data_IF_077804878373
#
_entry.id   IF_077804878373
#
_cell.length_a   1.000
_cell.length_b   1.000
_cell.length_c   1.000
_cell.angle_alpha   90.00
_cell.angle_beta   90.00
_cell.angle_gamma   90.00
#
_symmetry.space_group_name_H-M   'P 1'
#
loop_
_entity.id
_entity.type
_entity.pdbx_description
1 polymer ?
#
# COMPACT_ATOMS: atom_id res chain seq x y z
N UNK A 1 -13.20 -27.29 19.74
CA UNK A 1 -13.46 -26.29 21.03
C UNK A 1 -12.11 -25.34 21.33
N UNK A 2 -12.55 -23.89 20.80
CA UNK A 2 -13.59 -23.35 19.59
C UNK A 2 -12.51 -22.26 19.27
N UNK A 3 -12.45 -22.41 17.86
CA UNK A 3 -11.57 -21.02 17.66
C UNK A 3 -12.46 -21.11 16.36
N UNK A 4 -13.79 -19.97 16.35
CA UNK A 4 -14.45 -19.78 15.70
C UNK A 4 -15.12 -18.41 16.05
N UNK A 5 -14.36 -17.32 16.14
CA UNK A 5 -15.05 -15.72 16.39
C UNK A 5 -13.66 -14.80 15.77
N UNK A 6 -13.16 -15.09 14.48
CA UNK A 6 -12.36 -14.33 13.19
C UNK A 6 -13.72 -14.16 12.35
N UNK A 7 -14.33 -15.51 12.11
CA UNK A 7 -15.07 -15.21 11.01
C UNK A 7 -16.89 -14.45 11.28
N UNK A 8 -17.42 -13.55 12.32
CA UNK A 8 -18.80 -13.25 12.90
C UNK A 8 -18.61 -11.68 12.41
N UNK A 9 -17.80 -11.26 12.18
CA UNK A 9 -17.87 -9.74 11.99
C UNK A 9 -17.73 -8.90 10.30
N UNK A 10 -18.12 -10.08 9.39
CA UNK A 10 -17.87 -9.71 7.92
C UNK A 10 -19.09 -9.45 7.49
N UNK A 11 -20.28 -9.52 8.69
CA UNK A 11 -21.60 -9.51 7.91
C UNK A 11 -22.14 -8.06 7.41
N UNK A 12 -21.64 -7.24 7.52
CA UNK A 12 -22.23 -6.04 7.39
C UNK A 12 -21.31 -4.98 6.10
N UNK A 13 -20.75 -5.88 5.49
CA UNK A 13 -20.33 -5.04 3.73
C UNK A 13 -21.71 -5.50 2.38
N UNK A 14 -21.92 -4.31 1.94
CA UNK A 14 -23.06 -4.17 0.62
C UNK A 14 -22.18 -5.77 -0.41
N UNK A 15 -21.31 -5.67 -0.63
CA UNK A 15 -21.05 -6.81 -1.07
C UNK A 15 -20.69 -8.97 -0.56
N UNK A 16 -20.71 -8.26 0.55
CA UNK A 16 -21.04 -9.77 1.33
C UNK A 16 -22.08 -10.45 1.03
N UNK A 17 -23.12 -10.07 0.49
CA UNK A 17 -24.56 -10.81 0.62
C UNK A 17 -24.62 -10.51 -1.12
N UNK A 18 -23.62 -10.20 -2.09
CA UNK A 18 -23.65 -10.55 -3.14
C UNK A 18 -23.42 -11.28 -3.94
N UNK A 19 -24.71 -12.78 -4.14
CA UNK A 19 -24.55 -13.18 -5.15
C UNK A 19 -23.62 -12.70 -6.80
N UNK A 20 -23.19 -13.17 -7.37
CA UNK A 20 -22.33 -13.13 -8.77
C UNK A 20 -23.12 -11.90 -9.34
N UNK A 21 -22.93 -10.68 -9.28
CA UNK A 21 -22.95 -9.43 -9.62
C UNK A 21 -22.06 -9.69 -11.04
N UNK A 22 -22.72 -9.76 -12.31
CA UNK A 22 -22.05 -9.53 -13.75
C UNK A 22 -21.99 -8.25 -13.73
N UNK A 23 -20.65 -7.62 -13.87
CA UNK A 23 -19.77 -6.36 -14.46
C UNK A 23 -20.94 -6.68 -15.84
N UNK A 24 -21.68 -5.53 -16.48
CA UNK A 24 -21.75 -5.56 -17.67
C UNK A 24 -21.18 -4.75 -18.58
N UNK A 25 -20.53 -3.44 -17.84
CA UNK A 25 -20.45 -2.10 -18.47
C UNK A 25 -19.36 -1.51 -17.96
N UNK A 26 -18.33 -0.73 -18.57
CA UNK A 26 -17.25 -0.10 -17.92
C UNK A 26 -17.41 1.34 -17.23
N UNK A 27 -18.26 1.74 -16.56
CA UNK A 27 -18.76 2.56 -16.06
C UNK A 27 -18.69 2.96 -14.06
N UNK A 28 -18.90 3.81 -13.52
CA UNK A 28 -18.61 4.07 -12.29
C UNK A 28 -19.30 3.48 -11.59
N UNK A 29 -19.31 3.55 -10.55
CA UNK A 29 -20.02 2.33 -8.90
C UNK A 29 -21.42 3.69 -9.01
N UNK A 30 -20.69 4.73 -8.41
CA UNK A 30 -21.57 5.77 -8.15
C UNK A 30 -20.97 7.01 -9.00
N UNK A 31 -22.13 8.12 -9.47
CA UNK A 31 -21.89 9.11 -10.77
C UNK A 31 -21.07 9.86 -9.73
N UNK A 32 -19.75 11.02 -10.38
CA UNK A 32 -19.02 11.62 -9.96
C UNK A 32 -19.66 12.91 -9.26
N UNK A 33 -20.00 13.41 -7.73
CA UNK A 33 -20.53 14.47 -7.37
C UNK A 33 -19.79 16.00 -7.37
N UNK A 34 -20.46 16.39 -7.68
CA UNK A 34 -19.83 17.29 -7.94
C UNK A 34 -19.62 18.66 -6.68
N UNK A 35 -18.52 19.23 -7.02
CA UNK A 35 -17.35 19.45 -5.32
C UNK A 35 -17.92 19.89 -4.67
N UNK A 36 -18.89 21.44 -5.07
CA UNK A 36 -20.11 21.81 -3.92
C UNK A 36 -20.81 21.01 -2.96
N UNK A 37 -21.11 19.94 -3.92
CA UNK A 37 -21.60 18.28 -2.68
C UNK A 37 -20.27 17.60 -1.90
N UNK A 38 -19.41 17.81 -1.65
CA UNK A 38 -18.57 18.05 -1.26
C UNK A 38 -18.48 18.11 0.03
N UNK A 39 -18.39 17.09 1.09
CA UNK A 39 -17.90 17.71 2.98
C UNK A 39 -16.72 18.33 2.57
N UNK A 40 -16.76 19.81 3.48
CA UNK A 40 -15.48 21.06 3.44
C UNK A 40 -14.51 20.46 4.66
N UNK A 41 -15.38 19.84 5.81
CA UNK A 41 -14.62 19.89 6.93
C UNK A 41 -14.15 18.70 7.13
N UNK A 42 -12.79 18.33 7.77
CA UNK A 42 -12.61 17.43 8.32
C UNK A 42 -13.44 15.87 8.48
N UNK A 43 -13.35 14.63 8.79
CA UNK A 43 -13.94 13.41 9.42
C UNK A 43 -13.73 13.84 10.71
N UNK A 44 -14.64 13.38 11.94
CA UNK A 44 -14.62 13.88 13.01
C UNK A 44 -13.47 13.03 13.59
N UNK A 45 -12.53 12.89 14.51
CA UNK A 45 -11.54 11.66 15.23
C UNK A 45 -11.81 12.17 16.40
N UNK A 46 -11.78 10.37 17.68
CA UNK A 46 -12.10 10.62 18.55
C UNK A 46 -10.69 11.76 19.84
N UNK A 47 -11.17 12.42 19.96
CA UNK A 47 -9.57 12.73 21.25
C UNK A 47 -9.13 11.43 22.12
N UNK A 48 -7.49 11.82 22.00
CA UNK A 48 -6.89 12.83 21.48
C UNK A 48 -6.31 13.05 20.28
N UNK A 49 -6.89 13.14 18.81
CA UNK A 49 -6.46 12.26 17.83
C UNK A 49 -6.95 13.52 17.29
N UNK A 50 -6.05 14.45 16.28
CA UNK A 50 -6.14 15.05 14.92
C UNK A 50 -5.54 14.69 13.68
N UNK A 51 -6.13 15.80 12.88
CA UNK A 51 -5.70 15.82 11.03
C UNK A 51 -4.32 16.06 11.05
N UNK A 52 -3.56 15.85 10.39
CA UNK A 52 -2.30 16.41 9.87
C UNK A 52 -2.08 16.17 8.59
N UNK A 53 -1.59 17.26 7.76
CA UNK A 53 -0.70 17.23 6.41
C UNK A 53 0.46 16.61 6.23
N UNK A 54 1.28 15.57 5.87
CA UNK A 54 2.53 15.29 6.51
C UNK A 54 2.88 16.04 5.11
N UNK A 55 3.97 17.00 4.94
CA UNK A 55 4.63 17.74 4.41
C UNK A 55 6.44 16.71 4.30
N UNK A 56 6.21 16.03 2.89
CA UNK A 56 7.72 15.10 2.28
C UNK A 56 8.40 16.33 2.10
N UNK A 57 8.29 17.22 2.29
CA UNK A 57 9.46 18.25 1.77
C UNK A 57 10.52 19.30 3.24
N UNK A 58 9.68 18.78 3.91
CA UNK A 58 10.26 18.85 5.80
C UNK A 58 11.25 17.59 6.31
N UNK A 59 12.34 17.52 6.40
CA UNK A 59 13.36 16.18 6.90
C UNK A 59 12.56 15.91 7.77
N UNK A 60 12.04 16.63 8.82
CA UNK A 60 11.72 15.76 9.74
C UNK A 60 10.40 15.13 10.02
N UNK A 61 9.26 15.95 9.22
CA UNK A 61 8.35 15.00 8.62
C UNK A 61 8.50 13.84 8.01
N UNK A 62 9.25 13.64 7.04
CA UNK A 62 9.70 12.88 6.30
C UNK A 62 10.16 11.41 7.33
N UNK A 63 10.82 11.81 7.99
CA UNK A 63 11.66 10.75 9.03
C UNK A 63 10.49 10.59 10.32
N UNK A 64 9.51 11.40 10.51
CA UNK A 64 8.39 10.56 11.04
C UNK A 64 7.72 9.47 10.10
N UNK A 65 7.67 9.85 8.99
CA UNK A 65 6.68 8.83 8.49
C UNK A 65 7.88 7.65 7.75
N UNK A 66 8.94 7.65 7.71
CA UNK A 66 9.89 6.46 7.29
C UNK A 66 9.94 5.93 8.70
N UNK A 67 9.81 6.41 9.93
CA UNK A 67 9.75 5.70 11.47
C UNK A 67 8.53 5.06 11.46
N UNK A 68 7.68 5.46 10.96
CA UNK A 68 6.22 5.33 11.25
C UNK A 68 6.32 4.00 10.56
N UNK A 69 6.34 3.91 8.99
CA UNK A 69 6.14 2.68 8.53
C UNK A 69 7.40 1.71 8.36
N UNK A 70 8.72 2.07 8.92
CA UNK A 70 9.34 1.40 9.19
C UNK A 70 8.96 0.20 10.45
N UNK A 71 8.22 0.75 11.04
CA UNK A 71 8.18 -0.30 12.78
C UNK A 71 6.63 -0.44 12.47
N UNK A 72 5.48 -0.13 11.47
CA UNK A 72 4.49 -0.49 11.35
C UNK A 72 3.70 -0.64 10.29
N UNK A 73 4.83 -0.92 8.91
CA UNK A 73 3.90 -1.20 7.97
C UNK A 73 3.93 -2.75 7.75
N UNK A 74 4.01 -3.10 6.26
CA UNK A 74 3.81 -4.38 6.25
C UNK A 74 4.73 -5.50 6.41
N UNK A 75 4.27 -6.59 6.89
CA UNK A 75 5.24 -7.53 7.25
C UNK A 75 5.04 -8.71 5.95
N UNK A 76 5.83 -9.95 6.56
CA UNK A 76 5.45 -11.31 6.02
C UNK A 76 4.93 -11.78 6.88
N UNK A 77 4.16 -13.04 6.84
CA UNK A 77 3.28 -13.77 7.14
C UNK A 77 3.58 -14.38 9.15
N UNK A 78 4.87 -14.65 8.56
CA UNK A 78 5.85 -14.83 9.91
C UNK A 78 6.71 -14.05 10.37
N UNK A 79 6.48 -12.68 9.87
CA UNK A 79 7.30 -11.70 11.08
C UNK A 79 8.65 -11.60 10.64
N UNK A 80 9.30 -12.09 9.62
CA UNK A 80 10.60 -12.11 9.26
C UNK A 80 11.19 -10.79 8.49
N UNK A 81 10.47 -10.35 7.61
CA UNK A 81 11.12 -9.33 6.87
C UNK A 81 9.67 -8.22 7.04
N UNK A 82 10.13 -6.77 6.90
CA UNK A 82 9.16 -5.65 6.61
C UNK A 82 9.84 -4.67 5.55
N UNK A 83 8.82 -4.22 4.98
CA UNK A 83 9.58 -3.59 4.22
C UNK A 83 9.94 -2.06 4.31
N UNK A 84 11.61 -1.92 4.10
CA UNK A 84 12.03 -0.15 4.70
C UNK A 84 12.40 0.20 3.67
N UNK A 85 11.40 0.97 3.37
CA UNK A 85 11.19 2.30 2.20
C UNK A 85 12.24 3.56 2.59
N UNK A 86 13.16 3.67 2.24
CA UNK A 86 14.15 4.83 2.34
C UNK A 86 13.36 6.12 2.14
N UNK A 87 13.79 6.98 3.07
CA UNK A 87 13.39 8.84 2.75
C UNK A 87 13.59 9.23 1.44
N UNK A 88 14.69 8.94 0.66
CA UNK A 88 14.56 9.20 -0.80
C UNK A 88 13.72 8.84 -1.79
N UNK A 89 13.43 7.10 -1.20
CA UNK A 89 12.32 6.40 -1.83
C UNK A 89 10.52 7.33 -1.88
N UNK A 90 11.02 7.27 -0.43
CA UNK A 90 9.32 7.91 0.07
C UNK A 90 9.43 9.07 -0.69
N UNK A 91 9.93 10.31 -0.86
CA UNK A 91 9.95 11.00 -0.94
C UNK A 91 9.47 10.89 -2.86
N UNK A 92 10.18 10.35 -3.49
CA UNK A 92 10.20 10.27 -5.09
C UNK A 92 8.98 9.42 -5.69
N UNK A 93 8.22 8.91 -4.61
CA UNK A 93 7.14 7.97 -4.58
C UNK A 93 6.37 8.96 -4.80
N UNK A 94 6.22 9.69 -3.80
CA UNK A 94 4.91 10.55 -3.18
C UNK A 94 4.98 12.42 -3.71
N UNK A 95 6.49 12.09 -4.13
CA UNK A 95 5.97 13.69 -4.54
C UNK A 95 6.15 13.64 -6.72
N UNK A 96 5.50 12.98 -6.99
CA UNK A 96 5.39 13.05 -8.99
C UNK A 96 4.68 14.55 -8.98
N UNK A 97 4.84 15.01 -10.18
CA UNK A 97 4.34 15.99 -10.99
C UNK A 97 2.65 16.20 -10.75
N UNK A 98 2.21 17.13 -10.41
CA UNK A 98 1.12 17.39 -9.93
C UNK A 98 0.84 16.55 -8.62
N UNK A 99 1.02 16.29 -7.75
CA UNK A 99 0.93 15.83 -6.12
C UNK A 99 0.54 17.42 -5.45
N UNK A 100 -0.41 16.87 -4.51
CA UNK A 100 -1.07 17.79 -3.18
C UNK A 100 -0.57 17.43 -1.90
N UNK A 101 -0.05 18.66 -1.05
CA UNK A 101 0.49 18.13 -0.30
C UNK A 101 -0.66 17.90 0.90
N UNK A 102 -2.15 18.42 0.94
CA UNK A 102 -3.65 18.13 2.05
C UNK A 102 -3.66 16.33 1.26
N UNK A 103 -2.94 15.44 0.11
CA UNK A 103 -2.90 14.12 -0.31
C UNK A 103 -2.11 13.15 0.81
N UNK A 104 -1.48 13.69 1.68
CA UNK A 104 -0.63 13.22 2.24
C UNK A 104 -1.54 13.34 3.83
N UNK A 105 -2.15 12.12 4.29
CA UNK A 105 -3.37 12.44 5.24
C UNK A 105 -2.42 11.39 6.49
N UNK A 106 -1.92 12.50 7.63
CA UNK A 106 -1.65 11.63 8.49
C UNK A 106 -2.50 11.90 10.05
N UNK A 107 -2.63 11.19 11.02
CA UNK A 107 -3.07 11.26 12.06
C UNK A 107 -2.12 11.44 13.16
N UNK A 108 -1.86 11.88 14.11
CA UNK A 108 -1.25 12.49 14.97
C UNK A 108 -2.40 12.54 16.88
N UNK A 109 -1.52 11.91 17.40
CA UNK A 109 -1.98 12.50 19.05
C UNK A 109 -1.49 13.46 19.38
N UNK A 110 -2.60 13.96 20.23
CA UNK A 110 -1.80 15.58 20.84
C UNK A 110 -1.11 16.56 20.48
N UNK A 111 -1.22 15.68 18.92
CA UNK A 111 -0.50 16.79 18.20
C UNK A 111 0.79 16.67 17.26
N UNK A 112 1.37 15.88 18.50
CA UNK A 112 3.30 15.27 18.20
C UNK A 112 3.11 14.21 17.11
N UNK A 113 3.28 12.93 17.90
CA UNK A 113 3.17 11.78 17.36
C UNK A 113 2.30 11.43 16.17
N UNK A 114 2.80 10.81 15.10
CA UNK A 114 2.30 10.64 13.48
C UNK A 114 1.92 9.21 14.39
N UNK A 115 0.44 8.73 13.55
CA UNK A 115 0.12 7.52 14.65
C UNK A 115 -0.65 6.43 13.26
N UNK A 116 -0.86 7.45 12.34
CA UNK A 116 -1.71 6.81 10.95
C UNK A 116 -1.20 7.70 10.14
N UNK A 117 -1.17 7.26 8.62
CA UNK A 117 -1.06 7.56 7.37
C UNK A 117 -1.61 6.89 6.13
N UNK A 118 -1.65 7.95 5.03
CA UNK A 118 -1.98 7.66 3.51
C UNK A 118 -2.17 8.45 2.75
N UNK A 119 -0.93 7.76 1.59
CA UNK A 119 -0.91 9.03 0.59
C UNK A 119 -2.00 8.80 -0.60
N UNK A 120 -1.84 9.75 -1.55
CA UNK A 120 -2.77 9.71 -2.85
C UNK A 120 -1.57 10.60 -3.50
N UNK A 121 -1.22 9.87 -4.43
CA UNK A 121 -0.74 10.66 -5.96
C UNK A 121 -1.51 10.80 -7.29
N UNK A 122 -1.40 11.65 -8.10
CA UNK A 122 -2.33 11.78 -9.30
C UNK A 122 -1.85 10.44 -10.45
N UNK A 123 -2.86 9.76 -10.89
CA UNK A 123 -2.41 9.23 -11.58
C UNK A 123 -3.41 9.32 -13.04
N UNK A 124 -3.29 8.93 -14.56
CA UNK A 124 -4.08 9.05 -15.48
C UNK A 124 -3.96 7.40 -15.73
N UNK A 125 -5.20 6.85 -15.47
CA UNK A 125 -5.06 5.06 -15.84
C UNK A 125 -5.58 5.39 -17.02
N UNK A 126 -5.45 4.18 -18.03
CA UNK A 126 -6.55 4.27 -19.11
C UNK A 126 -7.29 2.39 -18.76
N UNK A 127 -8.87 2.34 -18.60
CA UNK A 127 -9.17 1.25 -18.56
C UNK A 127 -9.91 0.79 -20.04
N UNK A 128 -9.43 0.33 -20.72
CA UNK A 128 -10.11 -0.41 -21.79
C UNK A 128 -10.00 0.67 -22.83
N UNK A 129 -10.92 1.69 -23.73
CA UNK A 129 -10.97 2.82 -24.49
C UNK A 129 -11.26 3.80 -23.60
N UNK A 130 -11.49 4.07 -22.46
CA UNK A 130 -11.30 5.23 -21.43
C UNK A 130 -10.06 5.78 -20.87
N UNK A 131 -9.61 7.06 -21.01
CA UNK A 131 -9.09 7.77 -19.80
C UNK A 131 -9.17 8.09 -19.09
N UNK A 132 -9.17 7.97 -18.03
CA UNK A 132 -9.87 8.80 -16.56
C UNK A 132 -8.24 9.41 -15.72
N UNK A 133 -8.60 10.50 -15.82
CA UNK A 133 -7.74 10.95 -14.30
C UNK A 133 -8.28 10.72 -13.19
N UNK A 134 -7.37 9.84 -12.10
CA UNK A 134 -7.73 9.57 -10.61
C UNK A 134 -6.57 9.70 -9.98
N UNK A 135 -6.47 9.31 -8.45
CA UNK A 135 -5.48 8.79 -7.81
C UNK A 135 -5.08 7.79 -7.24
N UNK A 136 -3.78 7.64 -7.32
CA UNK A 136 -3.73 6.30 -6.46
C UNK A 136 -2.83 6.40 -5.26
N UNK A 137 -3.83 5.36 -4.42
CA UNK A 137 -3.88 5.05 -2.77
C UNK A 137 -2.43 4.47 -2.61
N UNK A 138 -1.53 4.65 -1.84
CA UNK A 138 -0.82 3.91 -1.23
C UNK A 138 -0.05 4.46 0.22
N UNK A 139 0.37 3.33 0.53
CA UNK A 139 1.03 3.36 1.99
C UNK A 139 0.11 3.81 3.56
N UNK A 140 -1.12 3.21 3.39
CA UNK A 140 -2.15 3.00 4.46
C UNK A 140 -1.74 2.44 5.54
N UNK A 141 -1.26 3.08 6.57
CA UNK A 141 -0.34 2.84 7.60
C UNK A 141 -1.24 3.06 8.84
N UNK A 142 -1.38 2.08 9.96
CA UNK A 142 -1.70 2.45 11.02
C UNK A 142 -0.73 1.85 11.99
N UNK A 143 -0.61 2.55 13.25
CA UNK A 143 0.36 2.18 14.38
C UNK A 143 -0.12 0.75 15.05
N UNK A 144 0.65 0.07 15.18
CA UNK A 144 -0.28 -1.55 15.80
C UNK A 144 -0.57 -1.32 17.04
N UNK A 145 -0.33 -0.61 18.20
CA UNK A 145 -1.22 -0.04 19.16
C UNK A 145 -2.90 0.16 18.46
N UNK A 146 -3.08 0.77 17.40
CA UNK A 146 -4.41 1.16 17.26
C UNK A 146 -5.55 0.58 15.98
N UNK A 147 -4.90 -0.64 15.72
CA UNK A 147 -5.20 -1.58 14.79
C UNK A 147 -6.47 -2.30 15.22
N UNK A 148 -6.52 -2.59 16.78
CA UNK A 148 -7.95 -2.89 17.31
C UNK A 148 -9.01 -1.85 17.50
N UNK A 149 -8.34 -0.69 17.49
CA UNK A 149 -8.99 0.23 17.49
C UNK A 149 -10.22 1.09 16.37
N UNK A 150 -9.92 0.33 15.21
CA UNK A 150 -10.66 0.60 14.21
C UNK A 150 -10.41 2.07 13.17
N UNK A 151 -9.10 2.84 14.04
CA UNK A 151 -8.74 4.48 13.47
C UNK A 151 -8.18 3.88 12.11
N UNK A 152 -8.03 2.80 11.35
CA UNK A 152 -7.74 2.48 9.89
C UNK A 152 -9.18 2.98 9.32
N UNK A 153 -10.25 2.95 9.30
CA UNK A 153 -11.51 3.04 9.20
C UNK A 153 -11.96 4.42 8.77
N UNK A 154 -11.17 5.23 9.78
CA UNK A 154 -11.70 6.72 9.28
C UNK A 154 -10.56 7.30 8.31
N UNK A 155 -9.53 6.54 8.06
CA UNK A 155 -8.43 6.76 7.25
C UNK A 155 -8.91 7.03 5.27
N UNK A 156 -9.94 6.25 5.24
CA UNK A 156 -10.61 5.96 3.85
C UNK A 156 -11.05 6.81 3.51
N UNK A 157 -10.88 8.06 2.70
CA UNK A 157 -11.36 8.90 1.41
C UNK A 157 -12.70 8.91 1.46
N UNK A 158 -13.51 7.77 1.31
CA UNK A 158 -14.58 7.16 0.90
C UNK A 158 -15.57 7.07 1.78
N UNK A 159 -15.21 8.15 3.21
CA UNK A 159 -16.54 7.74 4.24
C UNK A 159 -17.19 8.45 3.44
N UNK A 160 -17.75 8.90 2.61
CA UNK A 160 -19.32 10.14 1.83
C UNK A 160 -20.28 8.44 1.69
N UNK A 161 -19.57 7.34 1.31
CA UNK A 161 -20.21 5.87 1.22
C UNK A 161 -21.04 5.56 2.38
N UNK A 162 -21.91 4.94 2.63
CA UNK A 162 -22.47 3.74 3.42
C UNK A 162 -21.60 2.67 3.09
N UNK A 163 -20.73 1.87 4.17
CA UNK A 163 -20.10 0.25 4.05
C UNK A 163 -19.10 -0.04 2.99
N UNK A 164 -18.15 -0.07 3.73
CA UNK A 164 -16.31 -0.08 2.97
C UNK A 164 -16.91 -0.97 1.65
N UNK A 165 -16.87 -1.53 0.76
CA UNK A 165 -17.35 -2.29 0.08
C UNK A 165 -15.79 -1.95 -0.75
N UNK A 166 -14.80 -3.06 -0.34
CA UNK A 166 -13.71 -3.61 -0.65
C UNK A 166 -13.94 -4.32 -2.22
N UNK A 167 -14.05 -3.44 -3.53
CA UNK A 167 -14.23 -4.12 -4.73
C UNK A 167 -13.64 -5.41 -4.85
N UNK A 168 -13.96 -6.38 -5.96
CA UNK A 168 -13.29 -7.32 -6.40
C UNK A 168 -12.08 -6.87 -7.11
N UNK A 169 -10.80 -7.47 -6.98
CA UNK A 169 -9.85 -7.16 -7.54
C UNK A 169 -10.24 -7.08 -8.64
N UNK A 170 -9.57 -6.28 -9.72
CA UNK A 170 -9.55 -5.84 -10.91
C UNK A 170 -8.84 -7.40 -11.96
N UNK A 171 -8.14 -7.26 -10.88
CA UNK A 171 -6.42 -8.75 -11.50
C UNK A 171 -6.21 -9.17 -10.22
N UNK A 172 -5.40 -10.18 -10.31
CA UNK A 172 -4.39 -10.99 -9.65
C UNK A 172 -2.65 -11.68 -10.30
N UNK A 173 -1.95 -11.08 -9.32
CA UNK A 173 -0.56 -11.50 -10.34
C UNK A 173 0.00 -11.64 -9.29
N UNK A 174 1.12 -12.98 -9.23
CA UNK A 174 1.92 -13.57 -8.62
C UNK A 174 3.04 -12.61 -8.48
N UNK A 175 3.98 -12.63 -7.17
CA UNK A 175 5.05 -12.37 -6.61
C UNK A 175 6.21 -13.59 -7.26
N UNK A 176 7.13 -13.39 -7.94
CA UNK A 176 7.88 -13.88 -8.63
C UNK A 176 9.94 -13.14 -8.61
N UNK A 177 10.72 -14.39 -7.98
CA UNK A 177 12.18 -13.90 -7.22
C UNK A 177 12.81 -14.91 -7.77
N UNK A 178 14.48 -13.73 -8.37
CA UNK A 178 15.17 -13.97 -8.86
C UNK A 178 16.14 -14.10 -7.88
N UNK A 179 16.89 -14.83 -7.25
CA UNK A 179 18.33 -15.25 -6.49
C UNK A 179 19.09 -14.83 -6.50
N UNK A 180 19.91 -13.35 -6.77
CA UNK A 180 21.10 -12.86 -6.75
C UNK A 180 22.00 -13.06 -6.09
N UNK A 181 21.84 -12.99 -4.75
CA UNK A 181 22.70 -13.75 -3.74
C UNK A 181 21.71 -14.67 -2.66
N UNK A 182 22.10 -16.07 -3.67
CA UNK A 182 21.27 -17.24 -2.55
C UNK A 182 22.15 -17.65 -1.53
N UNK A 183 22.82 -17.22 -1.03
CA UNK A 183 23.68 -17.38 -0.14
C UNK A 183 22.90 -16.56 1.12
N UNK A 184 23.52 -15.45 0.99
CA UNK A 184 22.33 -14.31 2.06
C UNK A 184 20.99 -14.49 2.15
N UNK A 185 20.25 -14.94 0.58
CA UNK A 185 18.73 -14.76 0.85
C UNK A 185 18.59 -16.57 2.06
N UNK A 186 19.67 -17.31 1.70
CA UNK A 186 19.44 -19.12 2.82
C UNK A 186 19.84 -18.73 4.65
N UNK A 187 20.86 -17.65 4.73
CA UNK A 187 21.20 -17.16 5.60
C UNK A 187 19.97 -16.83 6.69
N UNK A 188 19.52 -15.65 5.85
CA UNK A 188 18.44 -14.89 6.18
C UNK A 188 17.20 -15.55 6.57
N UNK A 189 17.11 -16.96 6.02
CA UNK A 189 15.71 -17.60 5.80
C UNK A 189 14.56 -17.23 4.83
N UNK A 190 14.97 -15.98 4.19
CA UNK A 190 14.07 -15.65 3.35
C UNK A 190 13.73 -16.96 2.07
N UNK A 191 15.20 -17.91 1.75
CA UNK A 191 14.80 -18.96 0.79
C UNK A 191 15.29 -20.26 1.66
N UNK A 192 15.01 -21.54 0.43
CA UNK A 192 15.54 -22.69 1.28
C UNK A 192 16.56 -23.00 0.86
N UNK A 193 17.49 -23.96 0.86
CA UNK A 193 17.93 -24.92 -0.20
C UNK A 193 16.86 -26.02 -0.54
N UNK A 194 17.19 -26.42 -1.84
CA UNK A 194 16.07 -27.68 -2.45
C UNK A 194 16.41 -28.87 -2.14
N UNK A 195 15.36 -29.76 -2.09
CA UNK A 195 15.85 -31.19 -2.33
C UNK A 195 16.97 -31.66 -2.79
N UNK A 196 18.08 -32.35 -2.26
CA UNK A 196 19.26 -32.83 -2.76
C UNK A 196 20.16 -31.40 -2.97
N UNK A 197 19.78 -30.33 -2.74
CA UNK A 197 20.98 -29.40 -3.54
C UNK A 197 21.81 -28.94 -1.98
N UNK A 198 23.30 -28.44 -2.92
CA UNK A 198 24.04 -27.52 -1.90
C UNK A 198 24.04 -26.34 -1.85
N UNK A 199 24.74 -25.62 -1.09
CA UNK A 199 24.49 -24.07 -1.12
C UNK A 199 25.60 -23.96 -2.43
N UNK A 200 26.52 -24.24 -2.62
CA UNK A 200 27.53 -24.48 -4.13
C UNK A 200 27.08 -24.89 -5.00
N UNK A 201 26.11 -25.71 -5.23
CA UNK A 201 25.44 -26.21 -6.68
C UNK A 201 24.28 -24.80 -7.19
N UNK A 202 23.58 -24.38 -5.70
CA UNK A 202 22.80 -23.49 -6.19
C UNK A 202 23.32 -21.99 -6.36
N UNK A 203 24.63 -21.82 -5.81
CA UNK A 203 25.19 -20.44 -6.20
C UNK A 203 25.25 -20.17 -7.58
N UNK A 204 25.93 -21.67 -8.11
CA UNK A 204 26.29 -22.10 -9.70
C UNK A 204 25.00 -21.77 -10.27
N UNK A 205 24.25 -22.14 -9.96
CA UNK A 205 22.61 -22.39 -10.60
C UNK A 205 22.00 -20.81 -11.37
N UNK A 206 22.32 -20.16 -10.02
CA UNK A 206 22.08 -18.96 -9.94
C UNK A 206 22.51 -17.67 -10.51
N UNK A 207 24.15 -17.53 -10.76
CA UNK A 207 24.79 -17.14 -11.25
C UNK A 207 24.40 -16.30 -12.24
N UNK A 208 25.15 -15.26 -12.62
CA UNK A 208 24.89 -14.24 -13.63
C UNK A 208 26.09 -13.95 -14.23
N UNK A 209 26.15 -13.68 -15.61
CA UNK A 209 27.31 -12.86 -16.09
C UNK A 209 27.95 -11.33 -15.51
N UNK A 210 29.36 -11.41 -15.30
CA UNK A 210 30.04 -9.87 -14.51
C UNK A 210 29.30 -8.57 -15.28
N UNK A 211 29.86 -8.81 -16.77
CA UNK A 211 28.64 -7.83 -17.76
C UNK A 211 27.87 -7.78 -18.49
N UNK A 212 27.05 -6.81 -18.66
CA UNK A 212 25.89 -6.85 -19.66
C UNK A 212 26.18 -7.11 -20.90
N UNK A 213 25.21 -8.32 -21.66
CA UNK A 213 25.13 -8.19 -22.95
C UNK A 213 24.48 -7.03 -23.73
N UNK A 214 24.27 -6.30 -23.69
CA UNK A 214 24.19 -4.93 -24.62
C UNK A 214 24.95 -5.87 -25.75
N UNK A 215 24.39 -5.61 -26.66
CA UNK A 215 24.49 -5.83 -28.05
C UNK A 215 24.48 -4.23 -28.52
N UNK A 216 25.27 -3.70 -28.85
CA UNK A 216 25.06 -2.13 -29.53
C UNK A 216 24.81 -2.73 -31.43
N UNK A 217 23.39 -2.51 -31.15
CA UNK A 217 22.79 -2.21 -32.41
C UNK A 217 23.20 -0.48 -32.78
N UNK A 218 24.40 -0.97 -33.29
CA UNK A 218 25.12 0.41 -33.93
C UNK A 218 23.88 0.96 -34.90
N UNK A 219 22.67 1.91 -34.83
CA UNK A 219 21.89 2.43 -35.39
C UNK A 219 22.74 3.10 -37.01
N UNK A 220 23.07 2.18 -37.39
CA UNK A 220 23.47 2.95 -38.86
C UNK A 220 22.65 3.35 -39.64
#
# INVERSE_FOLDING_TARGET
>A
MDNNDEAKNRKTSILANSTRIKVEENTFIEAPLEVEKIRKEPYSLPEPFSWSEVDLLSNDQLDELYTLLNENYVEDDENMFRFDYGRDFLKWALTPSGWKNYWHCGVRAAGSKLLAFIAAIPALIRIYDKTIQMVEINFLCVHKKLRSKKVGTCLNPGNHAKRIIIPKPVGSCRYWHRSLNPKKLIETKFSHLGKNMTLHRTIKLYRLPENTHLSAQTLS
#
